data_IF_503080028670
#
_entry.id   IF_503080028670
#
_cell.length_a   1.000
_cell.length_b   1.000
_cell.length_c   1.000
_cell.angle_alpha   90.00
_cell.angle_beta   90.00
_cell.angle_gamma   90.00
#
_symmetry.space_group_name_H-M   'P 1'
#
loop_
_entity.id
_entity.type
_entity.pdbx_description
1 polymer ?
#
# COMPACT_ATOMS: atom_id res chain seq x y z
N UNK A 1 6.17 18.90 -8.08
CA UNK A 1 4.88 18.93 -8.82
C UNK A 1 4.67 17.50 -7.54
N UNK A 2 3.46 17.76 -6.72
CA UNK A 2 3.17 16.62 -5.64
C UNK A 2 2.55 15.51 -6.50
N UNK A 3 1.98 15.88 -7.73
CA UNK A 3 1.23 15.02 -8.45
C UNK A 3 2.15 13.87 -9.00
N UNK A 4 3.71 13.94 -9.07
CA UNK A 4 4.50 13.36 -9.67
C UNK A 4 4.90 12.14 -9.11
N UNK A 5 4.64 12.53 -7.39
CA UNK A 5 5.13 11.76 -6.56
C UNK A 5 4.26 10.34 -6.02
N UNK A 6 2.74 10.72 -7.07
CA UNK A 6 1.87 9.76 -6.02
C UNK A 6 1.22 8.31 -6.78
N UNK A 7 2.43 7.66 -6.46
CA UNK A 7 2.35 6.15 -7.32
C UNK A 7 1.17 5.40 -6.14
N UNK A 8 0.26 5.49 -6.74
CA UNK A 8 -0.82 4.55 -6.33
C UNK A 8 -0.31 3.28 -5.44
N UNK A 9 -0.76 3.04 -3.93
CA UNK A 9 -0.27 2.08 -3.27
C UNK A 9 0.19 0.64 -4.11
N UNK A 10 -0.99 0.72 -4.70
CA UNK A 10 -1.39 -0.76 -5.31
C UNK A 10 -0.31 -0.89 -6.55
N UNK A 11 0.56 0.66 -6.81
CA UNK A 11 1.77 0.42 -7.80
C UNK A 11 3.20 0.71 -7.42
N UNK A 12 3.08 0.31 -6.47
CA UNK A 12 4.68 0.34 -5.73
C UNK A 12 4.94 -1.25 -5.92
N UNK A 13 6.49 -0.82 -6.82
CA UNK A 13 6.93 -1.98 -7.19
C UNK A 13 7.54 -2.72 -5.78
N UNK A 14 8.23 -1.85 -5.13
CA UNK A 14 8.74 -2.64 -4.14
C UNK A 14 7.92 -3.58 -3.04
N UNK A 15 6.74 -3.43 -3.09
CA UNK A 15 6.15 -4.61 -2.27
C UNK A 15 5.52 -6.01 -3.01
N UNK A 16 6.16 -6.14 -4.33
CA UNK A 16 5.59 -7.33 -5.26
C UNK A 16 4.83 -7.36 -5.28
N UNK A 17 4.45 -8.28 -6.72
CA UNK A 17 3.44 -8.59 -7.37
C UNK A 17 2.28 -9.07 -6.55
N UNK A 18 2.53 -10.42 -5.93
CA UNK A 18 1.19 -10.51 -4.80
C UNK A 18 0.70 -9.51 -4.46
N UNK A 19 1.59 -8.62 -3.22
CA UNK A 19 1.10 -7.39 -2.73
C UNK A 19 0.59 -7.11 -3.19
N UNK A 20 0.93 -6.08 -4.39
CA UNK A 20 0.31 -5.22 -5.52
C UNK A 20 -1.25 -5.60 -5.98
N UNK A 21 -1.10 -6.59 -6.37
CA UNK A 21 -2.43 -7.27 -6.32
C UNK A 21 -3.54 -7.24 -5.28
N UNK A 22 -2.91 -7.98 -4.25
CA UNK A 22 -4.13 -8.14 -3.11
C UNK A 22 -4.81 -6.38 -2.35
N UNK A 23 -3.74 -5.27 -2.68
CA UNK A 23 -4.52 -3.98 -2.70
C UNK A 23 -5.19 -3.77 -3.88
N UNK A 24 -5.27 -3.99 -5.16
CA UNK A 24 -6.52 -3.80 -5.69
C UNK A 24 -7.25 -4.80 -6.04
N UNK A 25 -7.19 -5.88 -5.28
CA UNK A 25 -8.82 -6.81 -5.07
C UNK A 25 -9.24 -6.08 -3.92
N UNK A 26 -8.54 -5.77 -2.97
CA UNK A 26 -9.23 -4.94 -1.80
C UNK A 26 -9.30 -3.17 -2.12
N UNK A 27 -9.47 -2.84 -3.15
CA UNK A 27 -9.97 -1.76 -3.46
C UNK A 27 -9.34 -0.89 -2.84
N UNK A 28 -7.68 -1.09 -2.27
CA UNK A 28 -7.02 -0.18 -1.55
C UNK A 28 -6.05 0.56 -2.64
N UNK A 29 -6.65 1.06 -3.58
CA UNK A 29 -5.34 2.03 -4.61
C UNK A 29 -5.27 3.56 -4.50
N UNK A 30 -5.99 3.83 -3.20
CA UNK A 30 -5.09 5.13 -2.65
C UNK A 30 -4.31 5.30 -1.61
N UNK A 31 -3.79 5.95 -1.53
CA UNK A 31 -3.09 6.36 0.04
C UNK A 31 -3.94 6.29 1.19
N UNK A 32 -4.79 7.31 1.01
CA UNK A 32 -5.99 7.61 2.00
C UNK A 32 -6.62 6.25 2.67
N UNK A 33 -6.59 5.62 1.42
CA UNK A 33 -7.41 4.45 2.07
C UNK A 33 -6.67 3.31 2.31
N UNK A 34 -5.04 3.35 2.56
CA UNK A 34 -4.15 2.29 3.12
C UNK A 34 -4.14 2.93 4.08
N UNK A 35 -3.75 4.55 4.24
CA UNK A 35 -3.41 4.98 5.83
C UNK A 35 -4.72 4.84 6.52
N UNK A 36 -5.96 4.68 5.89
CA UNK A 36 -6.82 4.28 6.88
C UNK A 36 -7.24 3.19 7.15
N UNK A 37 -6.54 1.89 6.79
CA UNK A 37 -6.99 0.85 7.16
C UNK A 37 -5.94 0.09 8.03
N UNK A 38 -6.01 0.09 9.38
CA UNK A 38 -5.29 -0.79 10.26
C UNK A 38 -4.34 -2.06 9.79
N UNK A 39 -3.31 -2.12 10.44
CA UNK A 39 -2.09 -2.82 10.57
C UNK A 39 -2.74 -4.23 10.25
N UNK A 40 -3.83 -5.16 11.15
CA UNK A 40 -4.00 -6.25 10.98
C UNK A 40 -4.88 -6.12 9.70
N UNK A 41 -5.64 -5.49 8.88
CA UNK A 41 -6.74 -5.66 8.05
C UNK A 41 -5.57 -5.92 6.73
N UNK A 42 -4.35 -4.90 6.77
CA UNK A 42 -3.61 -5.12 5.59
C UNK A 42 -2.61 -6.82 5.56
N UNK A 43 -2.37 -6.68 6.80
CA UNK A 43 -1.78 -8.28 6.74
C UNK A 43 -2.57 -9.72 6.72
N UNK A 44 -4.06 -9.33 6.98
CA UNK A 44 -4.87 -10.19 6.14
C UNK A 44 -5.40 -10.60 4.87
N UNK A 45 -4.82 -9.46 4.04
CA UNK A 45 -4.99 -9.68 3.02
C UNK A 45 -4.00 -10.95 2.53
N UNK A 46 -4.53 -11.49 1.21
CA UNK A 46 -3.49 -12.95 0.31
C UNK A 46 -2.55 -12.31 0.04
N UNK A 47 -1.37 -12.38 -0.03
CA UNK A 47 -0.22 -12.51 -1.02
C UNK A 47 0.52 -10.75 -0.08
N UNK A 48 -0.52 -10.66 0.92
CA UNK A 48 0.35 -9.11 1.41
C UNK A 48 1.10 -9.40 2.88
N UNK A 49 2.18 -9.05 3.19
CA UNK A 49 3.39 -9.63 4.53
C UNK A 49 3.84 -8.49 4.94
N UNK A 50 4.19 -8.66 5.93
CA UNK A 50 4.74 -7.53 6.92
C UNK A 50 6.33 -6.42 6.43
N UNK A 51 6.53 -7.38 5.38
CA UNK A 51 7.75 -6.40 4.78
C UNK A 51 7.00 -5.43 3.88
N UNK A 52 5.84 -5.78 3.07
CA UNK A 52 4.75 -4.81 2.28
C UNK A 52 4.38 -3.86 3.18
N UNK A 53 3.53 -4.14 3.96
CA UNK A 53 3.26 -3.04 5.10
C UNK A 53 4.30 -2.28 5.59
N UNK A 54 5.59 -2.86 5.72
CA UNK A 54 6.44 -1.66 6.44
C UNK A 54 7.11 -0.93 5.00
N UNK A 55 6.83 -1.70 3.97
CA UNK A 55 7.38 -0.52 2.66
C UNK A 55 6.38 0.52 2.56
N UNK A 56 5.20 -0.01 2.49
CA UNK A 56 3.59 1.08 2.49
C UNK A 56 3.83 2.05 3.56
N UNK A 57 4.18 1.70 4.85
CA UNK A 57 4.04 2.84 5.46
C UNK A 57 4.88 3.77 5.56
N UNK A 58 6.42 3.22 5.38
CA UNK A 58 7.17 4.42 5.30
C UNK A 58 7.47 4.89 3.72
N UNK A 59 6.63 4.49 3.01
CA UNK A 59 6.43 5.19 1.49
C UNK A 59 5.22 6.18 1.32
N UNK A 60 4.51 6.24 2.21
CA UNK A 60 3.42 7.12 2.63
C UNK A 60 3.35 8.39 2.46
N UNK A 61 2.59 8.88 1.12
CA UNK A 61 2.88 10.80 1.67
C UNK A 61 2.60 11.33 2.64
N UNK A 62 1.45 11.46 3.06
CA UNK A 62 1.37 11.52 4.03
C UNK A 62 2.08 11.15 5.39
N UNK A 63 2.74 10.43 5.51
CA UNK A 63 3.96 10.46 6.76
C UNK A 63 5.38 11.49 6.77
N UNK A 64 5.15 11.92 5.76
CA UNK A 64 5.87 13.62 5.63
C UNK A 64 5.31 14.61 6.92
#
# INVERSE_FOLDING_TARGET
MAADRAVPPNEVHAIGAPARRALTNAALTTWDAVDAAPDADLLALHGFGPRALRILREGSPARE
#
